data_IF_588761240899
#
_entry.id   IF_588761240899
#
_cell.length_a   1.000
_cell.length_b   1.000
_cell.length_c   1.000
_cell.angle_alpha   90.00
_cell.angle_beta   90.00
_cell.angle_gamma   90.00
#
_symmetry.space_group_name_H-M   'P 1'
#
loop_
_entity.id
_entity.type
_entity.pdbx_description
1 polymer ?
#
# COMPACT_ATOMS: atom_id res chain seq x y z
N UNK A 1 10.49 -16.21 -9.97
CA UNK A 1 9.91 -17.56 -9.34
C UNK A 1 8.54 -16.75 -9.45
N UNK A 2 7.51 -17.38 -10.30
CA UNK A 2 6.25 -17.14 -10.18
C UNK A 2 5.79 -17.95 -8.88
N UNK A 3 4.39 -17.38 -7.82
CA UNK A 3 3.77 -17.31 -6.56
C UNK A 3 2.60 -16.99 -7.00
N UNK A 4 1.85 -17.89 -5.95
CA UNK A 4 0.42 -18.10 -6.47
C UNK A 4 -0.56 -17.22 -5.09
N UNK A 5 0.37 -16.45 -4.09
CA UNK A 5 0.09 -15.67 -3.21
C UNK A 5 0.99 -14.47 -3.54
N UNK A 6 1.27 -12.95 -3.20
CA UNK A 6 1.24 -12.19 -3.30
C UNK A 6 1.79 -11.47 -1.48
N UNK A 7 0.81 -12.02 -0.72
CA UNK A 7 1.72 -11.87 0.80
C UNK A 7 2.78 -12.98 0.93
N UNK A 8 2.48 -14.28 0.78
CA UNK A 8 3.76 -14.55 0.59
C UNK A 8 5.24 -14.75 -0.02
N UNK A 9 5.04 -13.45 -1.37
CA UNK A 9 6.06 -13.23 -1.31
C UNK A 9 7.06 -12.09 -0.70
N UNK A 10 6.07 -11.20 -0.17
CA UNK A 10 6.31 -9.87 0.58
C UNK A 10 7.15 -10.82 2.22
N UNK A 11 6.28 -11.81 3.05
CA UNK A 11 7.30 -12.76 3.53
C UNK A 11 8.30 -13.32 3.16
N UNK A 12 8.55 -14.24 1.98
CA UNK A 12 9.95 -14.75 1.50
C UNK A 12 11.21 -12.95 1.57
N UNK A 13 10.58 -12.61 1.02
CA UNK A 13 11.63 -11.26 0.87
C UNK A 13 12.03 -11.32 2.05
N UNK A 14 11.41 -10.81 3.12
CA UNK A 14 11.91 -10.46 4.68
C UNK A 14 12.34 -11.99 5.24
N UNK A 15 11.66 -13.31 5.00
CA UNK A 15 12.44 -14.15 5.53
C UNK A 15 14.03 -14.69 4.92
N UNK A 16 13.89 -14.03 3.78
CA UNK A 16 15.25 -14.32 3.10
C UNK A 16 16.42 -13.40 3.61
N UNK A 17 16.17 -12.39 4.05
CA UNK A 17 17.10 -11.79 4.44
C UNK A 17 17.17 -11.01 5.99
N UNK A 18 16.45 -11.76 6.84
CA UNK A 18 16.05 -11.22 8.43
C UNK A 18 15.90 -12.58 9.05
N UNK A 19 16.61 -12.57 10.33
CA UNK A 19 16.51 -13.82 11.00
C UNK A 19 15.66 -13.24 12.70
N UNK A 20 15.78 -14.03 13.56
CA UNK A 20 15.53 -13.62 14.73
C UNK A 20 16.62 -12.39 15.59
N UNK A 21 16.00 -11.25 15.75
CA UNK A 21 16.68 -10.28 16.32
C UNK A 21 17.35 -9.35 15.96
N UNK A 22 17.36 -9.62 14.35
CA UNK A 22 17.90 -8.57 13.35
C UNK A 22 16.72 -7.60 13.12
N UNK A 23 17.43 -6.02 13.13
CA UNK A 23 16.38 -5.32 12.97
C UNK A 23 16.30 -4.72 11.61
N UNK A 24 15.30 -4.55 10.98
CA UNK A 24 14.52 -4.11 9.45
C UNK A 24 13.77 -2.96 10.19
N UNK A 25 14.51 -1.39 8.59
CA UNK A 25 13.96 -0.33 8.62
C UNK A 25 12.09 -0.83 7.23
N UNK A 26 11.17 -0.27 8.20
CA UNK A 26 10.29 -0.28 7.59
C UNK A 26 9.25 1.15 7.64
N UNK A 27 8.57 1.68 6.26
CA UNK A 27 7.66 2.41 6.71
C UNK A 27 6.46 1.76 7.42
N UNK A 28 5.80 2.69 8.32
CA UNK A 28 4.63 2.65 9.38
C UNK A 28 3.64 2.05 8.22
N UNK A 29 3.12 2.92 6.72
CA UNK A 29 1.73 2.09 5.91
C UNK A 29 2.68 0.78 5.01
N UNK A 30 3.40 0.01 5.86
CA UNK A 30 3.47 -1.55 5.08
C UNK A 30 2.31 -1.97 5.54
N UNK A 31 1.73 -3.10 4.37
CA UNK A 31 1.07 -3.73 4.49
C UNK A 31 1.05 -5.23 5.79
N UNK A 32 0.05 -5.35 6.25
CA UNK A 32 -0.25 -6.63 7.47
C UNK A 32 1.02 -7.94 7.20
N UNK A 33 0.95 -8.23 5.65
CA UNK A 33 2.06 -9.51 5.76
C UNK A 33 3.76 -9.64 5.81
N UNK A 34 3.88 -8.18 5.79
CA UNK A 34 5.29 -7.37 6.48
C UNK A 34 5.64 -7.55 7.57
N UNK A 35 4.42 -7.47 8.51
CA UNK A 35 4.46 -7.87 9.71
C UNK A 35 4.37 -8.88 10.16
N UNK A 36 3.58 -9.85 9.95
CA UNK A 36 3.40 -11.00 9.73
C UNK A 36 4.68 -12.17 9.53
N UNK A 37 5.20 -11.43 8.55
CA UNK A 37 6.82 -11.96 8.17
C UNK A 37 8.22 -11.71 9.77
N UNK A 38 7.76 -10.57 10.23
CA UNK A 38 8.45 -10.49 11.50
C UNK A 38 8.40 -11.33 12.33
N UNK A 39 6.76 -11.13 12.49
CA UNK A 39 5.90 -12.55 13.87
C UNK A 39 6.98 -13.78 13.14
N UNK A 40 6.95 -14.23 12.25
CA UNK A 40 7.44 -15.47 11.44
C UNK A 40 8.91 -15.09 11.97
N UNK A 41 9.58 -14.50 11.60
CA UNK A 41 10.97 -14.79 11.70
C UNK A 41 11.68 -14.16 12.95
N UNK A 42 11.03 -13.64 13.81
CA UNK A 42 11.61 -12.69 15.07
C UNK A 42 12.29 -11.12 14.97
N UNK A 43 12.41 -10.94 13.33
CA UNK A 43 12.76 -9.83 13.57
C UNK A 43 12.06 -8.35 13.96
N UNK A 44 12.64 -7.26 14.07
CA UNK A 44 12.30 -6.24 15.12
C UNK A 44 12.03 -5.07 13.95
N UNK A 45 11.11 -4.78 13.86
CA UNK A 45 10.46 -3.37 12.94
C UNK A 45 11.15 -2.25 13.64
N UNK A 46 11.69 -1.36 13.04
CA UNK A 46 11.96 0.06 12.99
C UNK A 46 11.49 0.98 12.04
N UNK A 47 10.51 1.57 12.60
CA UNK A 47 9.55 2.65 12.17
C UNK A 47 10.04 3.64 10.94
N UNK A 48 9.73 3.96 9.70
CA UNK A 48 10.08 5.11 9.57
C UNK A 48 8.86 5.94 9.29
N UNK A 49 9.06 7.30 10.24
CA UNK A 49 7.85 7.87 10.01
C UNK A 49 7.43 8.73 8.87
N UNK A 50 6.19 7.88 7.91
CA UNK A 50 5.81 8.53 6.81
C UNK A 50 4.87 10.09 7.10
N UNK A 51 5.31 10.65 6.44
CA UNK A 51 4.42 12.39 6.59
C UNK A 51 2.65 12.13 5.93
N UNK A 52 1.78 12.17 6.41
CA UNK A 52 0.77 12.82 5.85
C UNK A 52 0.61 14.10 4.84
N UNK A 53 -0.68 14.07 3.45
CA UNK A 53 -1.13 15.29 3.19
C UNK A 53 -1.79 15.74 3.99
N UNK A 54 -1.88 16.99 4.80
CA UNK A 54 -3.13 17.50 5.51
C UNK A 54 -3.96 17.71 4.65
N UNK A 55 -4.24 18.23 3.79
CA UNK A 55 -5.89 18.68 3.12
C UNK A 55 -6.08 17.02 2.74
N UNK A 56 -5.47 15.94 1.81
CA UNK A 56 -6.06 14.93 1.00
C UNK A 56 -6.41 13.77 2.32
N UNK A 57 -5.06 13.91 3.86
CA UNK A 57 -5.68 12.82 4.46
C UNK A 57 -4.64 11.53 3.99
N UNK A 58 -3.94 11.57 3.05
CA UNK A 58 -3.12 10.38 2.81
C UNK A 58 -1.77 10.13 3.03
N UNK A 59 -0.69 8.78 3.02
CA UNK A 59 0.22 8.92 3.98
C UNK A 59 1.43 9.14 2.33
N UNK A 60 1.98 9.71 2.12
CA UNK A 60 3.07 10.21 1.80
C UNK A 60 4.31 8.81 1.70
N UNK A 61 5.50 9.23 0.73
CA UNK A 61 6.70 8.34 0.41
C UNK A 61 7.93 8.82 1.84
N UNK A 62 8.34 8.09 1.79
CA UNK A 62 9.81 8.18 2.34
C UNK A 62 11.05 9.16 1.80
N UNK A 63 11.39 9.41 2.49
CA UNK A 63 12.68 10.36 2.04
C UNK A 63 14.36 9.67 1.76
N UNK A 64 15.51 10.11 1.33
CA UNK A 64 16.49 9.12 1.54
C UNK A 64 16.67 9.73 2.40
N UNK A 65 17.22 11.01 3.33
CA UNK A 65 17.24 11.66 3.95
C UNK A 65 16.45 10.86 5.60
N UNK A 66 15.57 10.46 5.36
CA UNK A 66 15.02 9.93 6.51
C UNK A 66 15.92 8.34 7.16
N UNK A 67 15.78 7.81 5.73
CA UNK A 67 16.57 6.30 5.71
C UNK A 67 17.83 5.89 6.03
N UNK A 68 18.55 7.86 5.59
CA UNK A 68 19.87 7.39 5.99
C UNK A 68 19.96 7.64 7.50
N UNK A 69 19.39 8.54 8.11
CA UNK A 69 19.05 8.88 9.18
C UNK A 69 18.75 7.68 10.64
N UNK A 70 17.76 6.93 9.51
CA UNK A 70 17.30 6.03 10.60
C UNK A 70 18.66 4.91 10.38
N UNK A 71 19.06 4.51 9.22
CA UNK A 71 20.02 3.80 9.49
C UNK A 71 21.46 3.70 10.36
N UNK A 72 21.48 5.17 10.39
CA UNK A 72 22.53 5.58 11.30
C UNK A 72 22.16 5.45 12.79
N UNK A 73 20.92 5.80 12.72
CA UNK A 73 20.36 5.28 14.79
C UNK A 73 20.02 3.94 15.05
N UNK A 74 20.22 3.06 13.85
CA UNK A 74 20.04 1.78 14.10
C UNK A 74 20.73 0.88 13.37
N UNK A 75 22.28 1.17 13.60
CA UNK A 75 23.53 0.29 13.17
C UNK A 75 23.36 -1.10 13.13
N UNK A 76 22.52 -1.85 13.32
CA UNK A 76 22.21 -3.56 13.27
C UNK A 76 21.14 -4.04 12.79
N UNK A 77 20.45 -2.90 11.41
CA UNK A 77 19.04 -2.68 10.85
C UNK A 77 20.13 -4.03 9.74
N UNK A 78 19.76 -4.74 9.03
CA UNK A 78 20.12 -5.63 7.66
C UNK A 78 19.67 -5.11 6.46
N UNK A 79 18.25 -4.82 6.70
CA UNK A 79 17.23 -4.09 5.32
C UNK A 79 16.66 -3.27 5.59
N UNK A 80 16.38 -2.36 4.52
CA UNK A 80 15.64 -1.38 4.05
C UNK A 80 14.23 -1.84 3.33
N UNK A 81 12.87 -2.26 3.79
CA UNK A 81 11.39 -2.20 2.88
C UNK A 81 11.04 -0.90 2.65
N UNK A 82 10.85 -0.93 1.27
CA UNK A 82 9.65 0.28 1.16
C UNK A 82 8.52 0.05 0.01
N UNK A 83 7.49 0.42 0.00
CA UNK A 83 6.14 0.24 -0.78
C UNK A 83 6.57 1.13 -1.55
N UNK A 84 6.47 0.98 -2.91
CA UNK A 84 6.57 2.04 -4.01
C UNK A 84 5.95 1.18 -5.37
N UNK A 85 5.07 1.63 -5.92
CA UNK A 85 4.41 2.91 -4.94
C UNK A 85 3.46 2.34 -4.33
N UNK A 86 3.16 3.61 -3.43
CA UNK A 86 1.85 3.30 -2.45
C UNK A 86 0.62 3.32 -2.97
N UNK A 87 -0.72 3.07 -2.20
CA UNK A 87 -2.07 2.67 -2.51
C UNK A 87 -2.59 3.84 -3.39
N UNK A 88 -1.63 5.34 -2.95
CA UNK A 88 -2.45 6.24 -3.84
C UNK A 88 -1.99 6.49 -4.45
N UNK A 89 -0.83 5.83 -5.27
CA UNK A 89 0.34 6.29 -6.28
C UNK A 89 1.17 6.85 -6.47
N UNK A 90 1.38 7.02 -4.73
CA UNK A 90 3.06 8.05 -4.58
C UNK A 90 4.39 7.24 -4.41
N UNK A 91 5.28 7.29 -4.76
CA UNK A 91 6.62 7.00 -4.83
C UNK A 91 7.59 7.66 -4.71
N UNK A 92 8.32 6.85 -4.14
CA UNK A 92 9.68 7.78 -3.21
C UNK A 92 10.79 7.74 -4.27
N UNK A 93 12.10 8.12 -3.87
CA UNK A 93 13.48 8.01 -4.53
C UNK A 93 13.83 6.68 -4.38
N UNK A 94 13.36 5.65 -5.10
CA UNK A 94 14.01 4.42 -4.82
C UNK A 94 15.57 4.09 -5.43
N UNK A 95 15.48 5.20 -6.12
CA UNK A 95 16.89 4.89 -6.61
C UNK A 95 18.26 5.18 -5.51
N UNK A 96 17.86 7.03 -5.07
CA UNK A 96 18.50 7.63 -4.11
C UNK A 96 18.54 6.54 -2.85
N UNK A 97 16.90 5.68 -2.16
CA UNK A 97 16.84 4.56 -1.07
C UNK A 97 17.86 3.84 -1.41
N UNK A 98 17.94 2.89 -2.47
CA UNK A 98 18.93 1.93 -2.75
C UNK A 98 20.46 2.45 -2.74
N UNK A 99 20.54 3.44 -3.38
CA UNK A 99 22.12 3.68 -3.17
C UNK A 99 22.44 4.18 -1.83
N UNK A 100 21.60 4.80 -0.91
CA UNK A 100 22.52 5.05 0.50
C UNK A 100 22.34 3.66 1.40
N UNK A 101 21.46 2.81 1.38
CA UNK A 101 21.11 1.41 1.81
C UNK A 101 21.80 0.65 1.68
N UNK A 102 22.57 0.79 0.79
CA UNK A 102 23.44 0.20 0.10
C UNK A 102 25.06 0.27 0.56
N UNK A 103 25.79 1.24 0.50
CA UNK A 103 26.60 1.99 1.06
C UNK A 103 26.66 1.73 2.50
N UNK A 104 25.95 1.49 2.66
CA UNK A 104 25.75 0.73 4.48
C UNK A 104 25.96 -0.64 4.70
N UNK A 105 25.41 -1.09 3.63
CA UNK A 105 25.47 -2.80 3.53
C UNK A 105 24.11 -3.71 3.55
N UNK A 106 23.07 -2.63 3.96
CA UNK A 106 21.87 -3.34 3.68
C UNK A 106 20.95 -3.53 2.70
N UNK A 107 20.16 -4.45 2.36
CA UNK A 107 19.63 -5.22 1.21
C UNK A 107 18.29 -4.27 1.53
N UNK A 108 17.86 -3.78 0.13
CA UNK A 108 16.71 -3.36 -0.09
C UNK A 108 15.74 -3.87 -0.47
N UNK A 109 14.54 -4.35 -0.07
CA UNK A 109 13.54 -4.97 -0.91
C UNK A 109 12.60 -4.13 -0.83
N UNK A 110 11.53 -4.28 -2.17
CA UNK A 110 10.26 -3.60 -2.37
C UNK A 110 9.34 -4.00 -2.66
N UNK A 111 8.13 -3.58 -1.81
CA UNK A 111 6.75 -4.27 -2.14
C UNK A 111 6.24 -3.32 -3.30
N UNK A 112 5.93 -3.99 -4.08
CA UNK A 112 5.86 -3.53 -5.74
C UNK A 112 4.63 -3.95 -5.89
N UNK A 113 3.69 -4.41 -4.79
CA UNK A 113 1.99 -5.25 -4.97
C UNK A 113 1.61 -4.47 -6.16
N UNK A 114 1.41 -2.65 -5.80
CA UNK A 114 0.71 -2.02 -7.14
C UNK A 114 1.52 -1.08 -8.25
N UNK A 115 2.70 -2.26 -8.48
CA UNK A 115 3.51 -1.35 -9.59
C UNK A 115 3.82 -2.39 -10.70
N UNK A 116 3.40 -3.74 -11.02
CA UNK A 116 3.77 -4.53 -12.11
C UNK A 116 3.80 -3.23 -13.36
N UNK A 117 3.29 -2.28 -13.60
CA UNK A 117 3.13 -1.88 -14.69
C UNK A 117 4.39 -1.15 -15.60
N UNK A 118 4.92 -1.06 -14.06
CA UNK A 118 6.27 -0.29 -14.03
C UNK A 118 7.36 -0.69 -14.55
N UNK A 119 7.23 -2.06 -14.52
CA UNK A 119 8.18 -2.95 -15.49
C UNK A 119 7.54 -3.38 -17.46
N UNK A 120 6.50 -2.43 -17.63
CA UNK A 120 6.26 -2.74 -18.75
C UNK A 120 5.59 -1.58 -19.81
N UNK A 121 5.76 -0.61 -18.82
CA UNK A 121 4.89 1.00 -19.77
C UNK A 121 6.48 1.83 -19.69
N UNK A 122 5.99 3.02 -20.77
CA UNK A 122 7.01 3.48 -20.48
C UNK A 122 6.51 5.24 -19.94
N UNK A 123 7.63 6.19 -19.59
CA UNK A 123 6.85 7.57 -18.95
C UNK A 123 6.01 6.90 -17.48
N UNK A 124 6.27 6.02 -16.94
CA UNK A 124 5.83 5.45 -15.66
C UNK A 124 6.83 5.99 -14.91
N UNK A 125 6.63 5.88 -13.44
CA UNK A 125 8.11 5.83 -12.65
C UNK A 125 8.93 4.46 -12.60
N UNK A 126 9.68 4.73 -11.76
CA UNK A 126 11.07 4.00 -12.00
C UNK A 126 10.47 2.94 -11.19
N UNK A 127 10.82 1.20 -11.83
CA UNK A 127 10.82 0.22 -10.81
C UNK A 127 11.91 -0.20 -10.36
N UNK A 128 11.55 -0.44 -8.94
CA UNK A 128 12.63 -0.89 -8.04
C UNK A 128 13.70 -1.80 -8.58
N UNK A 129 13.49 -2.97 -8.98
CA UNK A 129 14.48 -3.84 -9.60
C UNK A 129 15.66 -2.69 -10.53
N UNK A 130 15.33 -2.27 -11.44
CA UNK A 130 15.90 -0.63 -12.20
C UNK A 130 16.78 -0.25 -11.27
N UNK A 131 16.02 0.19 -10.20
CA UNK A 131 16.48 1.07 -9.62
C UNK A 131 17.53 0.32 -8.16
N UNK A 132 17.96 -0.95 -8.50
CA UNK A 132 19.06 -1.54 -7.70
C UNK A 132 18.39 -2.12 -6.62
N UNK A 133 16.54 -2.11 -6.02
CA UNK A 133 16.53 -2.91 -5.14
C UNK A 133 17.00 -4.58 -5.48
N UNK A 134 17.49 -5.19 -3.97
CA UNK A 134 17.82 -6.53 -3.90
C UNK A 134 16.58 -7.61 -4.09
N UNK A 135 15.25 -7.16 -3.95
CA UNK A 135 14.09 -8.14 -4.26
C UNK A 135 12.78 -7.07 -4.63
N UNK A 136 11.82 -7.45 -5.05
CA UNK A 136 10.61 -6.77 -5.06
C UNK A 136 9.34 -7.77 -5.81
N UNK A 137 8.44 -7.45 -4.55
CA UNK A 137 7.23 -8.33 -4.67
C UNK A 137 6.18 -7.47 -5.39
N UNK A 138 5.90 -8.09 -7.16
CA UNK A 138 4.91 -7.71 -7.77
C UNK A 138 3.48 -8.05 -7.74
N UNK A 139 2.53 -7.87 -7.92
CA UNK A 139 0.92 -8.61 -8.08
C UNK A 139 0.75 -8.49 -9.27
N UNK A 140 0.21 -9.72 -10.04
CA UNK A 140 -0.06 -9.07 -11.36
C UNK A 140 -1.22 -9.22 -11.49
N UNK A 141 -2.00 -10.45 -10.14
CA UNK A 141 -3.49 -9.88 -10.41
C UNK A 141 -3.91 -8.43 -9.95
N UNK A 142 -3.16 -7.73 -9.92
CA UNK A 142 -3.84 -6.00 -9.83
C UNK A 142 -3.79 -5.30 -10.87
N UNK A 143 -2.28 -5.08 -11.22
CA UNK A 143 -2.05 -4.83 -12.41
C UNK A 143 -1.72 -4.82 -13.86
N UNK A 144 -1.40 -6.38 -13.88
CA UNK A 144 -1.13 -7.40 -14.70
C UNK A 144 -1.78 -8.10 -15.75
N UNK A 145 -3.23 -8.24 -15.09
CA UNK A 145 -4.48 -8.78 -15.61
C UNK A 145 -4.38 -9.93 -15.83
N UNK A 146 -3.75 -10.52 -14.77
CA UNK A 146 -3.66 -12.08 -14.32
C UNK A 146 -4.91 -12.76 -13.03
N UNK A 147 -5.09 -13.58 -13.43
CA UNK A 147 -6.29 -14.84 -12.06
C UNK A 147 -5.75 -13.98 -10.69
N UNK A 148 -7.09 -13.87 -9.72
CA UNK A 148 -6.08 -13.47 -8.18
C UNK A 148 -4.99 -14.61 -7.71
N UNK A 149 -4.90 -13.52 -6.65
CA UNK A 149 -3.37 -14.61 -6.29
C UNK A 149 -2.14 -14.80 -6.38
N UNK A 150 -2.12 -14.40 -8.20
CA UNK A 150 -0.85 -14.45 -8.76
C UNK A 150 -0.45 -12.83 -8.60
N UNK A 151 0.92 -13.71 -8.16
CA UNK A 151 2.18 -12.44 -8.31
C UNK A 151 3.20 -13.07 -8.90
N UNK A 152 4.43 -12.33 -8.70
CA UNK A 152 5.93 -12.72 -8.98
C UNK A 152 6.95 -12.02 -7.98
N UNK A 153 7.94 -13.23 -7.08
CA UNK A 153 9.37 -12.46 -6.76
C UNK A 153 10.25 -12.41 -7.47
N UNK A 154 10.87 -10.93 -7.59
CA UNK A 154 12.09 -11.04 -8.63
C UNK A 154 13.03 -10.42 -7.20
N UNK A 155 14.34 -10.67 -8.14
CA UNK A 155 15.72 -10.92 -7.05
C UNK A 155 16.61 -10.51 -8.27
N UNK A 156 17.74 -9.46 -7.48
CA UNK A 156 18.95 -9.19 -8.26
C UNK A 156 20.17 -10.23 -7.96
N UNK A 157 21.04 -10.04 -8.75
CA UNK A 157 22.30 -10.68 -8.33
C UNK A 157 22.73 -10.68 -7.25
N UNK A 158 22.72 -9.83 -6.25
CA UNK A 158 23.35 -9.76 -4.88
C UNK A 158 22.53 -11.06 -3.81
N UNK A 159 21.66 -11.65 -4.52
CA UNK A 159 20.85 -12.43 -3.75
C UNK A 159 21.32 -13.91 -3.84
N UNK A 160 21.39 -14.68 -2.77
CA UNK A 160 21.35 -15.68 -2.58
C UNK A 160 20.23 -17.08 -3.75
N UNK A 161 20.27 -16.89 -4.39
CA UNK A 161 19.29 -17.67 -5.53
C UNK A 161 18.60 -18.63 -4.80
N UNK A 162 19.80 -19.74 -4.02
CA UNK A 162 19.11 -21.15 -3.99
C UNK A 162 18.63 -20.94 -2.34
N UNK A 163 18.71 -20.31 -1.41
CA UNK A 163 18.41 -19.58 -0.18
C UNK A 163 16.59 -18.93 -0.48
N UNK A 164 16.75 -18.21 -1.11
CA UNK A 164 15.65 -17.68 -1.15
C UNK A 164 14.26 -18.83 -1.91
N UNK A 165 15.04 -19.55 -3.49
CA UNK A 165 14.37 -21.03 -3.18
C UNK A 165 14.00 -21.82 -2.16
N UNK A 166 14.73 -22.21 -1.33
CA UNK A 166 14.50 -22.58 -0.10
C UNK A 166 13.32 -22.39 1.02
N UNK A 167 13.20 -21.09 0.88
CA UNK A 167 12.73 -20.67 1.76
C UNK A 167 11.10 -20.47 0.87
N UNK A 168 10.94 -20.55 -0.43
CA UNK A 168 9.57 -20.78 -0.92
C UNK A 168 9.07 -21.88 -1.05
N UNK A 169 10.28 -22.96 -1.02
CA UNK A 169 9.44 -24.15 -1.14
C UNK A 169 9.01 -24.74 0.61
N UNK A 170 9.57 -23.67 1.58
CA UNK A 170 9.11 -24.05 2.75
C UNK A 170 8.05 -23.14 3.11
N UNK A 171 7.66 -22.22 2.39
CA UNK A 171 6.39 -21.24 2.21
C UNK A 171 4.72 -21.61 1.40
N UNK A 172 5.35 -21.92 0.44
CA UNK A 172 4.76 -21.93 -0.67
C UNK A 172 3.89 -23.64 -0.13
N UNK A 173 2.60 -24.02 -1.10
CA UNK A 173 2.24 -24.95 -1.45
C UNK A 173 2.72 -26.09 -2.11
N UNK A 174 2.70 -27.40 -2.37
CA UNK A 174 2.98 -28.58 -3.31
C UNK A 174 2.27 -28.97 -4.25
N UNK A 175 0.80 -28.10 -4.23
CA UNK A 175 0.12 -28.50 -5.08
C UNK A 175 -0.42 -26.90 -6.06
N UNK A 176 0.38 -26.83 -6.64
CA UNK A 176 0.51 -25.69 -7.46
C UNK A 176 -0.55 -25.74 -8.26
N UNK A 177 -1.40 -24.47 -8.62
CA UNK A 177 -2.75 -24.82 -9.69
C UNK A 177 -2.39 -23.98 -10.94
N UNK A 178 -2.45 -24.90 -11.63
CA UNK A 178 -1.84 -24.93 -13.08
C UNK A 178 -2.53 -24.08 -13.89
N UNK A 179 -4.02 -23.85 -13.58
CA UNK A 179 -4.30 -22.50 -14.05
C UNK A 179 -4.37 -21.32 -13.42
N UNK A 180 -3.62 -21.11 -12.16
CA UNK A 180 -3.18 -19.79 -12.13
C UNK A 180 -1.99 -19.39 -12.42
N UNK A 181 -0.98 -20.39 -12.81
CA UNK A 181 0.15 -20.43 -13.34
C UNK A 181 0.23 -20.10 -14.44
N UNK A 182 -0.73 -20.76 -15.62
CA UNK A 182 -1.41 -20.53 -16.99
C UNK A 182 -1.76 -19.24 -17.26
N UNK A 183 -2.43 -18.76 -16.29
CA UNK A 183 -2.95 -16.95 -16.36
C UNK A 183 -1.88 -15.75 -16.36
N UNK A 184 -0.89 -16.32 -15.14
CA UNK A 184 0.25 -15.79 -14.86
C UNK A 184 1.24 -15.79 -16.05
N UNK A 185 1.82 -16.67 -16.82
CA UNK A 185 2.41 -16.58 -18.30
C UNK A 185 1.57 -16.18 -18.98
N UNK A 186 0.95 -16.29 -19.15
CA UNK A 186 -0.04 -16.07 -20.43
C UNK A 186 -0.23 -13.75 -20.56
N UNK A 187 -0.40 -13.86 -18.90
CA UNK A 187 -0.16 -12.56 -18.33
C UNK A 187 0.83 -11.85 -19.02
N UNK A 188 2.35 -12.33 -18.23
CA UNK A 188 3.23 -12.08 -18.55
C UNK A 188 3.59 -11.73 -20.14
N UNK A 189 3.32 -12.55 -20.74
CA UNK A 189 3.56 -12.61 -22.41
C UNK A 189 2.84 -11.71 -23.13
N UNK A 190 1.55 -11.50 -22.59
CA UNK A 190 0.84 -10.04 -23.03
C UNK A 190 1.18 -9.08 -22.75
N UNK A 191 2.12 -9.00 -21.67
CA UNK A 191 2.55 -7.55 -21.03
C UNK A 191 3.84 -7.18 -21.87
N UNK A 192 4.81 -8.42 -21.97
CA UNK A 192 6.17 -8.52 -22.52
C UNK A 192 5.68 -7.74 -24.30
N UNK A 193 4.79 -8.19 -25.12
CA UNK A 193 4.48 -8.08 -25.83
C UNK A 193 3.78 -6.63 -26.48
N UNK A 194 2.83 -6.07 -25.62
CA UNK A 194 1.96 -4.76 -25.88
C UNK A 194 1.66 -4.14 -24.58
N UNK A 195 2.82 -4.64 -23.58
CA UNK A 195 2.46 -3.48 -22.31
C UNK A 195 2.86 -2.25 -22.91
N UNK A 196 3.92 -1.86 -23.42
CA UNK A 196 3.76 -0.21 -23.68
C UNK A 196 2.89 0.58 -24.60
N UNK A 197 2.31 -0.35 -25.33
CA UNK A 197 0.83 0.23 -26.07
C UNK A 197 -0.22 0.66 -25.07
N UNK A 198 -0.53 -0.83 -23.86
CA UNK A 198 -1.52 -0.70 -23.44
C UNK A 198 -1.15 0.37 -22.17
N UNK A 199 -0.37 0.58 -21.66
CA UNK A 199 -0.20 1.48 -20.47
C UNK A 199 -0.20 2.80 -21.02
N UNK A 200 0.43 3.15 -22.24
CA UNK A 200 0.11 4.56 -22.77
C UNK A 200 -1.12 5.04 -22.91
N UNK A 201 -2.16 4.19 -23.38
CA UNK A 201 -3.38 4.65 -23.34
C UNK A 201 -3.86 4.60 -21.66
N UNK A 202 -3.49 3.73 -21.03
CA UNK A 202 -4.20 4.01 -19.92
C UNK A 202 -3.59 5.40 -18.85
N UNK A 203 -2.66 5.51 -19.29
CA UNK A 203 -2.04 6.78 -18.78
C UNK A 203 -2.54 8.15 -19.17
N UNK A 204 -2.87 7.83 -21.22
CA UNK A 204 -3.77 8.98 -21.75
C UNK A 204 -4.98 8.79 -20.66
N UNK A 205 -6.20 7.78 -20.66
CA UNK A 205 -7.19 7.65 -20.31
C UNK A 205 -7.00 8.58 -18.73
N UNK A 206 -6.45 8.11 -18.06
CA UNK A 206 -6.04 8.45 -16.60
C UNK A 206 -6.09 10.04 -15.95
N UNK A 207 -5.19 10.67 -17.51
CA UNK A 207 -5.41 11.90 -17.43
C UNK A 207 -6.27 12.63 -17.86
N UNK A 208 -7.41 12.40 -19.24
CA UNK A 208 -8.44 12.56 -19.30
C UNK A 208 -9.18 12.85 -18.49
N UNK A 209 -9.63 11.42 -17.74
CA UNK A 209 -10.86 11.30 -16.38
C UNK A 209 -10.20 12.41 -15.28
N UNK A 210 -8.65 12.61 -14.83
CA UNK A 210 -8.54 13.60 -13.84
C UNK A 210 -8.87 15.04 -14.59
N UNK A 211 -8.61 14.98 -15.94
CA UNK A 211 -8.79 16.72 -16.32
C UNK A 211 -10.38 17.28 -16.19
N UNK A 212 -11.29 16.20 -16.90
CA UNK A 212 -13.12 15.91 -17.15
C UNK A 212 -13.54 15.93 -15.04
N UNK A 213 -12.88 15.19 -14.66
CA UNK A 213 -13.07 15.61 -13.24
C UNK A 213 -12.98 16.57 -12.13
N UNK A 214 -11.74 17.20 -12.68
CA UNK A 214 -11.58 18.54 -12.28
C UNK A 214 -12.28 19.23 -12.84
N UNK A 215 -13.11 19.62 -14.04
CA UNK A 215 -13.74 20.42 -14.91
C UNK A 215 -15.19 20.71 -14.05
N UNK A 216 -15.38 19.01 -13.60
CA UNK A 216 -16.81 19.75 -12.75
C UNK A 216 -16.81 20.37 -11.69
N UNK A 217 -15.47 20.51 -10.96
CA UNK A 217 -15.63 21.49 -9.75
C UNK A 217 -16.41 20.79 -8.38
N UNK A 218 -15.78 21.23 -7.01
CA UNK A 218 -15.75 20.26 -6.16
C UNK A 218 -15.52 18.89 -5.53
N UNK A 219 -14.57 18.64 -6.57
CA UNK A 219 -13.58 17.43 -6.66
C UNK A 219 -12.26 17.95 -7.01
N UNK A 220 -11.10 17.20 -6.31
CA UNK A 220 -9.95 17.36 -6.70
C UNK A 220 -9.36 16.35 -7.28
N UNK A 221 -9.07 16.02 -8.31
CA UNK A 221 -8.76 14.67 -9.08
C UNK A 221 -6.75 14.98 -8.97
N UNK A 222 -6.14 14.38 -8.05
CA UNK A 222 -4.64 14.53 -7.99
C UNK A 222 -3.85 13.85 -8.89
N UNK A 223 -2.59 14.27 -9.36
CA UNK A 223 -1.44 13.63 -10.14
C UNK A 223 -0.28 14.17 -9.50
N UNK A 224 0.97 14.49 -10.85
CA UNK A 224 2.14 14.93 -10.95
C UNK A 224 2.37 16.24 -10.08
N UNK A 225 1.14 17.45 -10.31
CA UNK A 225 1.67 18.15 -9.30
C UNK A 225 2.00 18.12 -8.27
N UNK A 226 1.77 16.91 -7.34
CA UNK A 226 1.46 16.56 -6.21
C UNK A 226 3.48 16.39 -5.70
N UNK A 227 4.18 16.38 -6.83
CA UNK A 227 5.27 15.87 -6.85
C UNK A 227 6.42 16.99 -6.15
N UNK A 228 7.04 16.59 -5.04
CA UNK A 228 7.87 17.96 -4.38
C UNK A 228 9.49 17.59 -4.96
N UNK A 229 9.92 16.15 -5.31
CA UNK A 229 11.18 15.81 -5.03
C UNK A 229 11.85 15.45 -3.71
N UNK A 230 10.93 15.70 -3.14
CA UNK A 230 11.46 14.47 -1.70
C UNK A 230 10.01 13.56 -1.47
N UNK A 231 8.91 13.97 -0.55
CA UNK A 231 8.34 12.71 0.13
C UNK A 231 6.94 12.66 -0.79
N UNK A 232 6.98 12.89 -2.07
CA UNK A 232 6.36 12.77 -3.34
C UNK A 232 7.58 12.87 -4.12
N UNK A 233 8.46 11.97 -4.46
CA UNK A 233 9.74 11.72 -6.13
C UNK A 233 9.08 11.64 -6.84
N UNK A 234 7.92 10.93 -7.29
CA UNK A 234 7.30 10.47 -8.27
C UNK A 234 5.80 10.44 -8.12
N UNK A 235 5.12 9.94 -8.99
CA UNK A 235 3.59 9.94 -9.31
C UNK A 235 3.15 8.51 -9.97
N UNK A 236 2.34 7.68 -9.73
CA UNK A 236 1.66 6.97 -11.00
C UNK A 236 0.59 7.58 -11.44
N UNK A 237 0.49 7.94 -12.11
CA UNK A 237 -0.44 8.24 -13.13
C UNK A 237 -1.69 7.34 -13.55
N UNK A 238 -1.52 6.15 -13.41
CA UNK A 238 -2.46 4.85 -13.78
C UNK A 238 -3.75 4.96 -12.47
N UNK A 239 -3.68 5.38 -11.42
CA UNK A 239 -3.97 5.76 -9.88
C UNK A 239 -4.79 7.18 -9.88
N UNK A 240 -6.23 6.62 -10.25
CA UNK A 240 -7.16 7.70 -10.03
C UNK A 240 -7.68 7.72 -9.04
N UNK A 241 -6.85 8.86 -8.34
CA UNK A 241 -7.39 9.77 -6.51
C UNK A 241 -8.35 10.84 -6.85
N UNK A 242 -9.23 10.51 -6.10
CA UNK A 242 -10.30 11.74 -6.49
C UNK A 242 -10.74 12.11 -4.83
N UNK A 243 -10.17 13.61 -4.51
CA UNK A 243 -10.57 14.01 -3.00
C UNK A 243 -12.00 14.36 -3.55
N UNK A 244 -12.78 14.24 -2.34
CA UNK A 244 -14.61 14.65 -2.55
C UNK A 244 -14.89 15.43 -1.50
N UNK A 245 -14.23 15.78 -0.63
CA UNK A 245 -14.76 16.29 0.76
C UNK A 245 -15.02 18.00 0.46
N UNK A 246 -14.92 18.37 -0.67
CA UNK A 246 -15.35 19.98 -1.48
C UNK A 246 -16.76 19.86 -1.52
N UNK A 247 -17.09 18.65 -1.93
CA UNK A 247 -18.82 18.25 -2.62
C UNK A 247 -19.84 18.23 -1.27
N UNK A 248 -19.17 18.44 -0.02
CA UNK A 248 -19.41 17.87 1.67
C UNK A 248 -20.16 16.45 1.61
N UNK A 249 -19.26 15.45 0.81
CA UNK A 249 -19.32 14.24 1.22
C UNK A 249 -18.11 13.27 1.39
N UNK A 250 -17.57 12.45 2.13
CA UNK A 250 -16.60 11.34 2.26
C UNK A 250 -16.81 10.34 1.03
N UNK A 251 -15.49 9.91 1.16
CA UNK A 251 -15.14 9.12 -0.02
C UNK A 251 -15.54 8.33 0.10
N UNK A 252 -16.01 7.41 1.37
CA UNK A 252 -16.91 6.12 1.30
C UNK A 252 -18.20 6.54 1.07
N UNK A 253 -18.81 7.26 1.25
CA UNK A 253 -20.39 7.76 0.78
C UNK A 253 -20.51 8.04 -0.96
N UNK A 254 -19.39 8.56 -1.44
CA UNK A 254 -19.15 8.84 -2.89
C UNK A 254 -18.86 6.97 -3.27
N UNK A 255 -18.33 6.45 -2.45
CA UNK A 255 -17.93 5.08 -3.31
C UNK A 255 -19.53 4.05 -3.15
N UNK A 256 -20.08 4.13 -1.86
CA UNK A 256 -21.26 3.41 -1.69
C UNK A 256 -22.80 3.85 -2.56
N UNK A 257 -22.77 5.57 -3.64
CA UNK A 257 -23.56 6.23 -4.13
C UNK A 257 -22.98 5.47 -5.50
N UNK A 258 -21.47 5.46 -5.84
CA UNK A 258 -21.22 4.70 -7.37
C UNK A 258 -21.35 3.12 -7.35
N UNK A 259 -21.31 2.27 -6.18
CA UNK A 259 -21.71 1.26 -6.37
C UNK A 259 -23.34 0.98 -6.50
N UNK A 260 -24.18 1.55 -5.73
CA UNK A 260 -25.81 1.08 -5.78
C UNK A 260 -26.37 1.79 -6.23
N UNK A 261 -25.91 3.16 -6.81
CA UNK A 261 -27.03 3.87 -7.98
C UNK A 261 -26.76 3.58 -9.37
N UNK A 262 -25.31 4.03 -9.46
CA UNK A 262 -24.47 3.90 -11.01
C UNK A 262 -24.12 2.71 -11.33
N UNK A 263 -24.22 1.49 -10.67
CA UNK A 263 -23.67 0.19 -10.59
C UNK A 263 -22.25 0.59 -11.19
N UNK A 264 -21.21 1.27 -10.42
CA UNK A 264 -19.79 1.55 -10.67
C UNK A 264 -18.74 1.11 -9.80
N UNK A 265 -18.20 0.09 -10.21
CA UNK A 265 -17.57 -0.65 -8.77
C UNK A 265 -15.97 -0.13 -9.21
N UNK A 266 -15.58 0.68 -8.38
CA UNK A 266 -14.02 1.18 -8.36
C UNK A 266 -13.08 0.40 -7.13
N UNK A 267 -12.07 0.73 -7.07
CA UNK A 267 -11.14 0.35 -6.25
C UNK A 267 -11.65 0.65 -4.54
N UNK A 268 -11.78 1.58 -4.14
CA UNK A 268 -12.16 1.64 -2.69
C UNK A 268 -12.35 3.29 -2.69
N UNK A 269 -12.69 3.44 -1.62
CA UNK A 269 -13.64 4.74 -0.94
C UNK A 269 -12.63 5.18 0.03
N UNK A 270 -12.48 6.08 0.83
CA UNK A 270 -11.38 6.34 2.25
C UNK A 270 -12.29 7.58 2.43
N UNK A 271 -11.93 8.43 3.95
CA UNK A 271 -12.91 9.57 4.68
C UNK A 271 -12.56 10.79 3.47
N UNK A 272 -12.17 11.00 3.28
CA UNK A 272 -11.20 11.72 1.99
C UNK A 272 -11.10 11.83 0.68
N UNK A 273 -10.90 10.53 0.07
CA UNK A 273 -10.82 10.60 -1.29
C UNK A 273 -11.61 8.94 -1.77
N UNK A 274 -12.18 8.50 -3.11
CA UNK A 274 -11.82 7.80 -3.55
C UNK A 274 -10.95 7.67 -4.79
N UNK A 275 -10.61 5.85 -5.01
CA UNK A 275 -9.88 5.44 -5.58
C UNK A 275 -9.76 5.20 -6.88
N UNK A 276 -10.05 5.30 -8.04
CA UNK A 276 -9.84 4.00 -8.92
C UNK A 276 -9.01 3.60 -9.66
N UNK A 277 -8.55 1.88 -10.08
CA UNK A 277 -7.60 1.90 -10.51
C UNK A 277 -7.84 1.50 -11.61
N UNK A 278 -7.15 2.82 -13.21
CA UNK A 278 -7.75 2.31 -14.57
C UNK A 278 -6.50 1.15 -14.87
N UNK A 279 -7.02 0.25 -15.74
CA UNK A 279 -6.45 -0.79 -15.99
C UNK A 279 -6.16 -1.27 -17.67
N UNK A 280 -5.54 -2.50 -17.77
CA UNK A 280 -5.41 -2.64 -19.61
C UNK A 280 -6.88 -3.58 -20.11
N UNK A 281 -7.74 -3.62 -18.48
CA UNK A 281 -8.70 -4.47 -18.93
C UNK A 281 -10.08 -3.52 -19.42
N UNK A 282 -10.05 -1.83 -18.96
CA UNK A 282 -11.07 -0.53 -18.91
C UNK A 282 -11.30 -0.11 -20.35
N UNK A 283 -12.02 -0.14 -20.35
CA UNK A 283 -12.51 0.87 -22.07
C UNK A 283 -12.84 2.18 -21.70
N UNK A 284 -12.74 2.84 -22.73
CA UNK A 284 -12.64 4.70 -22.43
C UNK A 284 -14.32 4.52 -22.36
N UNK A 285 -15.11 4.12 -22.64
CA UNK A 285 -16.76 4.02 -22.25
C UNK A 285 -17.11 3.81 -20.49
N UNK A 286 -15.94 3.11 -20.19
CA UNK A 286 -16.33 2.85 -18.54
C UNK A 286 -15.48 4.13 -17.79
N UNK A 287 -14.88 4.89 -18.04
CA UNK A 287 -14.18 6.28 -17.58
C UNK A 287 -15.09 6.90 -18.07
N UNK A 288 -15.88 7.31 -19.55
CA UNK A 288 -16.50 8.16 -19.52
C UNK A 288 -17.83 7.98 -18.61
N UNK A 289 -18.33 6.87 -18.27
CA UNK A 289 -18.98 6.39 -17.34
C UNK A 289 -19.00 6.64 -15.47
N UNK A 290 -17.99 6.88 -15.46
CA UNK A 290 -17.15 7.19 -14.14
C UNK A 290 -18.20 8.89 -14.48
N UNK A 291 -17.16 9.31 -14.89
CA UNK A 291 -16.75 10.59 -14.87
C UNK A 291 -18.35 11.28 -15.31
N UNK A 292 -19.23 10.95 -15.71
CA UNK A 292 -20.81 11.12 -15.58
C UNK A 292 -21.51 11.03 -14.49
N UNK A 293 -21.18 9.79 -13.73
CA UNK A 293 -21.85 9.66 -12.67
C UNK A 293 -21.19 10.84 -11.19
N UNK A 294 -19.77 11.27 -11.48
CA UNK A 294 -19.28 11.75 -10.20
C UNK A 294 -19.30 13.07 -11.07
N UNK A 295 -20.05 13.52 -11.54
CA UNK A 295 -20.89 15.01 -12.37
C UNK A 295 -22.38 15.10 -12.00
N UNK A 296 -22.83 14.06 -12.31
CA UNK A 296 -24.49 13.77 -11.64
C UNK A 296 -24.15 13.59 -9.82
N UNK A 297 -23.64 12.86 -9.09
CA UNK A 297 -23.26 12.75 -7.99
C UNK A 297 -22.79 14.27 -7.47
N UNK A 298 -22.35 15.35 -7.94
CA UNK A 298 -22.15 16.72 -7.24
C UNK A 298 -23.26 16.91 -7.33
N UNK A 299 -24.19 17.14 -8.56
CA UNK A 299 -25.20 18.05 -9.07
C UNK A 299 -26.22 17.24 -7.53
N UNK A 300 -26.32 16.27 -7.67
CA UNK A 300 -27.55 16.08 -6.50
C UNK A 300 -27.16 15.57 -5.26
N UNK A 301 -26.33 15.26 -5.01
CA UNK A 301 -25.86 14.98 -3.41
C UNK A 301 -25.06 15.87 -2.61
N UNK A 302 -24.18 17.00 -3.27
CA UNK A 302 -23.46 18.43 -2.76
C UNK A 302 -24.29 18.78 -1.87
N UNK A 303 -23.34 18.77 -0.66
CA UNK A 303 -23.53 19.55 0.65
C UNK A 303 -23.13 20.73 0.91
N UNK A 304 -23.89 21.76 1.23
CA UNK A 304 -22.99 22.86 1.53
C UNK A 304 -22.24 23.14 2.69
N UNK A 305 -22.52 22.20 3.90
CA UNK A 305 -21.53 21.96 4.85
C UNK A 305 -20.35 21.51 4.14
N UNK A 306 -19.00 22.41 3.99
CA UNK A 306 -17.69 21.28 4.14
C UNK A 306 -17.44 20.75 5.39
N UNK A 307 -16.84 19.81 5.19
CA UNK A 307 -16.42 18.66 6.16
C UNK A 307 -14.59 19.41 5.72
N UNK A 308 -14.57 19.74 7.29
CA UNK A 308 -13.39 20.44 7.82
C UNK A 308 -12.28 19.23 7.93
N UNK A 309 -10.68 19.77 7.50
CA UNK A 309 -10.21 18.82 7.63
C UNK A 309 -9.67 18.35 8.98
N UNK A 310 -9.57 17.04 9.31
CA UNK A 310 -8.95 16.09 10.87
C UNK A 310 -7.57 16.57 10.73
N UNK A 311 -6.97 17.19 11.57
CA UNK A 311 -5.49 17.20 11.63
C UNK A 311 -4.98 16.14 11.92
N UNK A 312 -4.77 15.13 11.10
CA UNK A 312 -4.00 13.81 11.27
C UNK A 312 -2.93 13.99 11.44
N UNK A 313 -2.41 13.79 12.12
CA UNK A 313 -0.90 13.20 12.16
C UNK A 313 -0.62 11.61 12.19
N UNK A 314 0.48 11.14 12.23
CA UNK A 314 0.17 9.94 11.52
C UNK A 314 0.66 9.32 12.97
N UNK A 315 -0.21 8.25 13.46
CA UNK A 315 -0.06 7.38 14.85
C UNK A 315 1.29 6.80 15.15
N UNK A 316 2.40 7.05 15.55
CA UNK A 316 3.53 6.17 15.91
C UNK A 316 3.29 5.56 17.60
N UNK A 317 2.74 4.78 17.14
CA UNK A 317 2.80 3.95 19.05
C UNK A 317 4.19 3.45 18.86
N UNK A 318 5.01 3.77 20.43
CA UNK A 318 5.88 2.78 20.60
C UNK A 318 5.92 1.46 20.43
N UNK A 319 7.29 0.80 20.16
CA UNK A 319 7.48 -0.86 19.65
C UNK A 319 8.05 -1.27 21.52
N UNK A 320 7.17 -1.69 22.17
CA UNK A 320 7.37 -2.18 23.20
C UNK A 320 7.92 -3.72 23.68
N UNK A 321 7.54 -4.95 22.40
CA UNK A 321 7.85 -5.74 22.31
C UNK A 321 7.90 -5.99 20.80
N UNK A 322 9.09 -7.17 20.62
CA UNK A 322 8.79 -7.52 19.47
C UNK A 322 7.31 -8.15 18.86
N UNK A 323 7.02 -7.79 17.53
CA UNK A 323 5.70 -8.40 16.89
C UNK A 323 5.63 -10.07 17.36
N UNK A 324 6.60 -10.59 17.22
CA UNK A 324 6.63 -12.25 17.65
C UNK A 324 6.36 -12.75 19.08
N UNK A 325 7.23 -11.61 19.96
CA UNK A 325 6.84 -11.67 21.31
C UNK A 325 5.28 -11.76 21.92
N UNK A 326 4.74 -10.31 21.21
CA UNK A 326 3.50 -10.04 21.77
C UNK A 326 2.51 -11.24 21.02
N UNK A 327 3.28 -11.30 19.60
CA UNK A 327 1.99 -12.12 19.19
C UNK A 327 2.13 -13.56 19.86
N UNK A 328 2.93 -13.86 20.21
CA UNK A 328 2.66 -15.87 21.66
C UNK A 328 2.68 -15.53 22.77
N UNK A 329 2.53 -14.25 23.27
CA UNK A 329 2.37 -13.83 24.65
C UNK A 329 0.62 -14.55 24.89
N UNK A 330 0.57 -14.23 25.91
CA UNK A 330 -0.64 -14.67 26.69
C UNK A 330 -1.80 -13.26 26.76
N UNK A 331 -2.73 -13.41 26.39
CA UNK A 331 -3.64 -12.30 25.70
C UNK A 331 -5.01 -12.38 26.70
N UNK A 332 -5.06 -11.22 26.92
CA UNK A 332 -6.51 -10.58 27.87
C UNK A 332 -7.33 -10.41 26.69
N UNK A 333 -8.22 -10.35 26.72
CA UNK A 333 -9.36 -9.34 26.20
C UNK A 333 -9.65 -8.76 26.66
N UNK A 334 -10.14 -7.29 26.34
CA UNK A 334 -11.12 -6.29 27.50
C UNK A 334 -11.28 -5.16 26.34
N UNK A 335 -12.60 -3.96 27.10
CA UNK A 335 -13.09 -2.76 26.33
C UNK A 335 -11.99 -2.36 25.51
N UNK A 336 -11.78 -2.03 24.59
CA UNK A 336 -11.05 -0.81 23.90
C UNK A 336 -10.46 0.73 24.71
N UNK A 337 -11.49 0.62 25.60
CA UNK A 337 -11.51 2.15 26.31
C UNK A 337 -10.85 1.57 27.59
N UNK A 338 -10.49 0.25 28.03
CA UNK A 338 -9.94 -0.10 29.12
C UNK A 338 -8.27 -0.40 28.60
N UNK A 339 -8.11 -0.45 27.38
CA UNK A 339 -6.39 -1.06 27.17
C UNK A 339 -5.54 0.40 26.94
N UNK A 340 -5.76 1.49 27.18
CA UNK A 340 -4.67 2.49 27.67
C UNK A 340 -3.53 1.58 28.17
N UNK A 341 -2.75 1.99 27.90
CA UNK A 341 -1.27 1.64 28.46
C UNK A 341 -0.50 -0.18 28.26
N UNK A 342 -1.37 -1.07 27.55
CA UNK A 342 -1.41 -2.07 27.68
C UNK A 342 -0.80 -2.03 26.15
N UNK A 343 0.08 -3.30 25.98
CA UNK A 343 0.85 -3.95 24.35
C UNK A 343 -0.57 -4.38 24.14
N UNK A 344 -0.34 -4.27 22.50
CA UNK A 344 -1.43 -4.76 21.68
C UNK A 344 -0.79 -6.29 21.46
N UNK A 345 -1.71 -7.07 21.34
CA UNK A 345 -1.84 -8.63 20.66
C UNK A 345 -1.58 -8.62 19.12
N UNK A 346 -2.84 -7.23 18.80
CA UNK A 346 -3.39 -8.16 17.65
C UNK A 346 -3.11 -7.20 16.62
N UNK A 347 -3.65 -6.82 15.26
CA UNK A 347 -3.53 -6.03 14.47
C UNK A 347 -4.42 -5.20 14.77
N UNK A 348 -4.93 -3.91 14.34
CA UNK A 348 -6.05 -2.92 14.52
C UNK A 348 -5.54 -2.14 13.06
N UNK A 349 -6.82 -2.20 12.05
CA UNK A 349 -6.58 -2.01 10.66
C UNK A 349 -7.62 -1.43 10.10
N UNK A 350 -7.91 -0.10 9.97
CA UNK A 350 -8.80 0.91 9.30
C UNK A 350 -8.61 0.00 7.55
N UNK A 351 -9.93 -0.44 7.33
CA UNK A 351 -9.93 -0.93 6.11
C UNK A 351 -11.39 -0.24 4.92
N UNK A 352 -10.87 0.34 3.86
CA UNK A 352 -9.73 0.33 3.19
C UNK A 352 -8.76 1.07 3.86
N UNK A 353 -7.01 1.61 3.52
CA UNK A 353 -6.42 0.76 2.99
C UNK A 353 -5.60 -0.93 3.31
N UNK A 354 -6.25 -0.94 4.72
CA UNK A 354 -5.77 -2.20 5.34
C UNK A 354 -4.35 -1.85 5.98
N UNK A 355 -3.66 -0.36 6.39
CA UNK A 355 -2.92 0.11 6.69
C UNK A 355 -2.97 -0.25 8.43
N UNK A 356 -1.96 -1.06 9.14
CA UNK A 356 -2.18 -1.14 10.00
C UNK A 356 -2.36 0.50 11.30
N UNK A 357 -3.46 0.87 12.03
CA UNK A 357 -3.72 1.74 13.01
C UNK A 357 -2.19 1.16 14.00
N UNK A 358 -2.56 -0.19 14.87
CA UNK A 358 -1.73 -0.82 15.21
C UNK A 358 -1.47 -2.22 15.63
N UNK A 359 -0.13 -2.83 15.48
CA UNK A 359 0.43 -4.08 15.52
C UNK A 359 0.70 -4.68 16.72
N UNK A 360 1.06 -6.00 16.50
CA UNK A 360 1.45 -6.99 18.10
C UNK A 360 2.66 -6.01 18.14
N UNK A 361 2.89 -5.60 19.81
CA UNK A 361 3.84 -4.99 20.63
C UNK A 361 4.22 -3.84 20.31
N UNK A 362 3.06 -3.37 19.84
CA UNK A 362 2.53 -1.56 20.23
C UNK A 362 2.06 -1.49 21.19
N UNK A 363 2.35 0.20 22.42
CA UNK A 363 2.03 0.67 23.29
C UNK A 363 0.30 1.31 22.82
N UNK A 364 -0.83 0.58 23.46
CA UNK A 364 -2.11 1.38 23.28
C UNK A 364 -2.45 2.49 24.22
N UNK A 365 -2.30 3.41 23.15
CA UNK A 365 -2.43 5.32 23.58
C UNK A 365 -3.53 5.51 23.76
N UNK A 366 -4.15 6.80 23.91
CA UNK A 366 -4.95 7.49 24.14
C UNK A 366 -5.84 7.97 22.79
N UNK A 367 -4.91 8.31 22.25
CA UNK A 367 -5.18 9.12 20.44
C UNK A 367 -5.12 7.92 19.63
N UNK A 368 -4.75 6.55 19.80
CA UNK A 368 -5.08 5.40 19.03
C UNK A 368 -6.73 4.92 19.65
N UNK A 369 -6.76 4.83 20.45
CA UNK A 369 -8.40 4.53 20.94
C UNK A 369 -9.03 5.80 20.41
N UNK A 370 -9.17 6.83 20.49
CA UNK A 370 -9.57 8.18 19.90
C UNK A 370 -9.87 7.92 18.44
N UNK A 371 -8.79 7.37 17.96
CA UNK A 371 -8.69 7.17 16.12
C UNK A 371 -9.67 6.52 15.73
N UNK A 372 -9.47 5.11 16.54
CA UNK A 372 -10.07 3.94 16.27
C UNK A 372 -11.59 4.05 16.53
N UNK A 373 -11.99 5.14 17.34
CA UNK A 373 -13.57 5.16 17.99
C UNK A 373 -13.87 5.87 16.93
N UNK A 374 -12.97 7.13 16.36
CA UNK A 374 -13.42 8.27 14.89
C UNK A 374 -13.87 7.56 14.17
N UNK A 375 -12.77 6.46 13.56
CA UNK A 375 -12.75 5.73 12.18
C UNK A 375 -14.15 4.68 12.18
N UNK A 376 -15.01 3.77 13.00
CA UNK A 376 -16.13 3.22 13.51
C UNK A 376 -17.24 4.07 13.05
N UNK A 377 -17.02 5.45 13.66
CA UNK A 377 -18.04 6.02 13.51
C UNK A 377 -18.15 6.80 12.20
N UNK A 378 -17.14 6.76 11.61
CA UNK A 378 -17.02 7.21 10.34
C UNK A 378 -17.64 6.08 9.11
N UNK A 379 -17.62 4.91 9.51
CA UNK A 379 -18.14 3.42 9.01
C UNK A 379 -16.77 3.08 8.60
N UNK A 380 -15.68 3.36 8.64
CA UNK A 380 -14.83 2.42 8.40
C UNK A 380 -14.70 1.49 8.51
N UNK A 381 -14.28 0.27 8.01
CA UNK A 381 -14.55 -1.10 8.79
C UNK A 381 -12.86 -1.46 9.32
N UNK A 382 -13.56 -1.91 10.42
CA UNK A 382 -12.42 -2.72 11.51
C UNK A 382 -12.23 -4.01 11.75
N UNK A 383 -11.44 -4.89 10.87
CA UNK A 383 -10.82 -5.76 11.02
C UNK A 383 -9.76 -6.45 11.72
N UNK A 384 -10.15 -6.16 12.65
CA UNK A 384 -9.63 -6.94 14.14
C UNK A 384 -9.76 -8.95 13.84
N UNK A 385 -8.40 -9.03 14.13
CA UNK A 385 -8.41 -10.95 13.51
C UNK A 385 -9.20 -11.43 15.01
N UNK A 386 -10.41 -11.53 15.16
CA UNK A 386 -10.68 -12.49 15.88
C UNK A 386 -11.78 -11.43 16.96
N UNK A 387 -11.72 -10.13 17.04
CA UNK A 387 -12.85 -9.60 18.11
C UNK A 387 -13.53 -8.80 17.46
N UNK A 388 -14.83 -9.02 18.70
CA UNK A 388 -16.06 -8.50 19.01
C UNK A 388 -15.61 -6.68 19.63
N UNK A 389 -15.73 -6.15 18.63
CA UNK A 389 -15.55 -4.76 19.23
C UNK A 389 -16.84 -4.31 19.60
N UNK A 390 -17.18 -4.78 21.05
CA UNK A 390 -18.84 -3.93 21.82
C UNK A 390 -18.10 -3.54 22.43
#
# INVERSE_FOLDING_TARGET
VGSEMCIRDRQNMVLSVCKAGDEIIVPRNVHKSVINALILCGAIPVYLNTEINAKLGIVLGVTVEQVEKTIQEHPRAVAVLVNNPTYYGICSDIKGICDIAHSYGLKVLADEAHGTHLYFGDNLPMNSMKAGADMAAISMHKSGGSLTQSSILLTNNGMNADYVQTIINITQTTSASYLLMTSLDISRRNLALRGRQSFAKVSEWSQYARDEINSIGGYYAYGKELVNGGTVYDYDVTKLCVYTRDIGLDGIEVYDILRDEYDIQIEFGDIGNIMAYISIGDRIQDIERLVGALAEISRIYSKEEKRFEVDRQMLLPRVLASPQEAFYAEKIKMPIRDTKGHISGEFVMAYPPGIPILAPGEEITEEIIDYIQYSVEKGCSMPVSYTHLT
#
